data_IF_946616397681
#
_entry.id   IF_946616397681
#
_cell.length_a   1.000
_cell.length_b   1.000
_cell.length_c   1.000
_cell.angle_alpha   90.00
_cell.angle_beta   90.00
_cell.angle_gamma   90.00
#
_symmetry.space_group_name_H-M   'P 1'
#
loop_
_entity.id
_entity.type
_entity.pdbx_description
1 polymer ?
#
# COMPACT_ATOMS: atom_id res chain seq x y z
N UNK A 1 6.75 -11.73 20.83
CA UNK A 1 6.46 -12.16 19.83
C UNK A 1 5.96 -11.09 19.24
N UNK A 2 6.47 -10.40 18.18
CA UNK A 2 5.57 -9.15 17.49
C UNK A 2 4.41 -9.23 16.90
N UNK A 3 3.23 -7.84 17.33
CA UNK A 3 2.12 -8.27 16.33
C UNK A 3 1.93 -8.06 14.99
N UNK A 4 1.47 -8.76 14.01
CA UNK A 4 1.34 -8.36 12.62
C UNK A 4 0.36 -7.81 12.04
N UNK A 5 -0.18 -6.92 11.23
CA UNK A 5 -1.22 -6.48 10.83
C UNK A 5 -1.22 -6.47 9.31
N UNK A 6 -1.81 -6.95 8.81
CA UNK A 6 -2.17 -7.20 7.45
C UNK A 6 -3.24 -5.94 7.14
N UNK A 7 -2.57 -4.82 6.37
CA UNK A 7 -3.78 -4.23 5.60
C UNK A 7 -3.57 -4.07 4.07
N UNK A 8 -5.12 -4.29 4.18
CA UNK A 8 -5.69 -4.83 2.66
C UNK A 8 -6.17 -3.35 2.10
N UNK A 9 -5.93 -3.25 0.86
CA UNK A 9 -5.99 -1.96 0.35
C UNK A 9 -6.54 -2.19 -1.41
N UNK A 10 -8.16 -1.52 -1.78
CA UNK A 10 -8.66 -1.73 -2.55
C UNK A 10 -8.32 -0.82 -3.66
N UNK A 11 -8.14 -0.21 -5.14
CA UNK A 11 -8.10 0.83 -5.73
C UNK A 11 -8.78 1.12 -6.74
N UNK A 12 -9.00 2.03 -7.22
CA UNK A 12 -9.86 1.60 -8.76
C UNK A 12 -9.74 3.54 -9.41
N UNK A 13 -8.70 3.83 -10.27
CA UNK A 13 -8.38 5.38 -11.01
C UNK A 13 -8.21 6.02 -10.05
N UNK A 14 -7.28 5.66 -9.21
CA UNK A 14 -6.87 6.69 -7.81
C UNK A 14 -5.58 6.97 -7.31
N UNK A 15 -4.67 6.51 -8.53
CA UNK A 15 -2.81 6.64 -8.58
C UNK A 15 -2.55 7.59 -7.54
N UNK A 16 -2.87 9.24 -7.55
CA UNK A 16 -2.67 9.88 -6.71
C UNK A 16 -2.50 9.59 -5.02
N UNK A 17 -3.85 9.09 -5.07
CA UNK A 17 -4.95 8.98 -3.53
C UNK A 17 -3.90 7.53 -3.10
N UNK A 18 -3.99 6.51 -4.17
CA UNK A 18 -3.24 5.36 -3.92
C UNK A 18 -1.52 4.95 -3.41
N UNK A 19 -0.60 6.15 -4.00
CA UNK A 19 0.52 6.65 -3.95
C UNK A 19 0.43 7.20 -2.63
N UNK A 20 0.18 8.13 -2.23
CA UNK A 20 0.11 9.12 -1.36
C UNK A 20 -0.57 8.30 0.55
N UNK A 21 -1.27 7.39 0.06
CA UNK A 21 -1.42 5.88 1.25
C UNK A 21 -0.48 5.44 0.96
N UNK A 22 0.27 4.51 0.02
CA UNK A 22 1.26 3.55 0.25
C UNK A 22 2.46 4.72 0.97
N UNK A 23 2.70 5.71 1.00
CA UNK A 23 3.77 6.24 1.45
C UNK A 23 3.25 6.44 2.81
N UNK A 24 2.15 7.04 3.25
CA UNK A 24 1.92 7.12 4.45
C UNK A 24 1.74 5.72 5.07
N UNK A 25 1.57 4.90 4.67
CA UNK A 25 2.15 3.36 5.70
C UNK A 25 2.77 3.01 5.93
N UNK A 26 3.92 3.19 4.92
CA UNK A 26 5.54 3.26 4.67
C UNK A 26 6.66 4.01 5.55
N UNK A 27 6.01 4.76 5.69
CA UNK A 27 6.59 6.12 6.64
C UNK A 27 5.98 6.17 8.00
N UNK A 28 4.66 5.48 8.37
CA UNK A 28 4.17 5.56 9.42
C UNK A 28 5.25 5.59 10.97
N UNK A 29 5.50 6.06 11.85
CA UNK A 29 6.23 5.62 13.03
C UNK A 29 5.25 4.58 13.97
N UNK A 30 5.54 3.39 13.63
CA UNK A 30 4.79 2.09 14.28
C UNK A 30 6.06 1.64 16.03
N UNK A 31 4.89 1.24 16.82
CA UNK A 31 5.18 0.31 18.10
C UNK A 31 6.58 -0.31 17.88
N UNK A 32 7.17 -0.48 18.68
CA UNK A 32 8.27 -1.50 18.11
C UNK A 32 8.35 -2.58 17.86
N UNK A 33 7.10 -3.61 18.22
CA UNK A 33 6.46 -4.72 18.21
C UNK A 33 5.38 -4.85 17.63
N UNK A 34 5.02 -3.53 16.34
CA UNK A 34 4.30 -3.78 15.48
C UNK A 34 4.82 -3.58 14.14
N UNK A 35 4.00 -4.61 13.15
CA UNK A 35 4.89 -4.62 11.76
C UNK A 35 3.99 -4.76 11.02
N UNK A 36 3.57 -3.97 9.79
CA UNK A 36 2.59 -4.00 9.20
C UNK A 36 3.23 -4.68 7.46
N UNK A 37 1.97 -5.93 7.09
CA UNK A 37 2.42 -6.21 5.77
C UNK A 37 1.10 -5.77 4.91
N UNK A 38 0.97 -5.38 3.94
CA UNK A 38 0.46 -4.39 2.91
C UNK A 38 0.14 -5.34 1.63
N UNK A 39 -1.45 -5.46 1.71
CA UNK A 39 -1.79 -6.03 -0.01
C UNK A 39 -2.52 -5.12 -0.55
N UNK A 40 -2.38 -5.13 -2.01
CA UNK A 40 -3.56 -4.32 -2.47
C UNK A 40 -4.23 -5.08 -3.47
N UNK A 41 -5.18 -4.41 -3.94
CA UNK A 41 -6.02 -4.90 -5.53
C UNK A 41 -5.94 -4.15 -5.96
N UNK A 42 -5.95 -4.06 -7.50
CA UNK A 42 -6.42 -3.59 -8.19
C UNK A 42 -7.58 -3.84 -9.29
N UNK A 43 -8.77 -2.91 -9.00
CA UNK A 43 -9.83 -3.65 -9.65
C UNK A 43 -10.07 -2.95 -11.38
N UNK A 44 -9.03 -3.09 -12.15
CA UNK A 44 -8.91 -3.07 -13.66
C UNK A 44 -8.69 -1.51 -13.58
N UNK A 45 -7.96 -0.51 -13.06
CA UNK A 45 -7.41 1.32 -12.73
C UNK A 45 -7.43 1.31 -14.72
N UNK A 46 -7.49 2.02 -15.57
CA UNK A 46 -6.45 2.48 -16.53
C UNK A 46 -6.04 3.75 -16.63
N UNK A 47 -5.86 4.42 -15.50
CA UNK A 47 -5.29 5.69 -14.73
C UNK A 47 -3.73 5.70 -14.98
N UNK A 48 -3.31 4.37 -15.34
CA UNK A 48 -1.63 3.55 -14.41
C UNK A 48 -1.28 3.41 -13.56
N UNK A 49 -2.29 3.83 -12.10
CA UNK A 49 -2.65 3.12 -10.95
C UNK A 49 -1.50 1.76 -10.82
N UNK A 50 -1.90 0.84 -11.80
CA UNK A 50 -1.11 -0.78 -11.30
C UNK A 50 0.68 -0.30 -11.40
N UNK A 51 0.85 0.14 -12.40
CA UNK A 51 2.03 0.58 -13.01
C UNK A 51 3.25 0.91 -11.82
N UNK A 52 2.42 2.46 -11.72
CA UNK A 52 2.86 3.37 -10.55
C UNK A 52 3.18 2.14 -9.33
N UNK A 53 1.99 1.60 -8.66
CA UNK A 53 2.54 1.25 -7.88
C UNK A 53 3.66 0.00 -8.04
N UNK A 54 3.66 -0.45 -8.91
CA UNK A 54 5.10 -1.81 -9.11
C UNK A 54 6.09 -1.23 -9.13
N UNK A 55 6.17 -0.18 -9.61
CA UNK A 55 7.48 0.76 -9.64
C UNK A 55 7.72 1.30 -8.06
N UNK A 56 6.85 1.94 -7.35
CA UNK A 56 7.25 2.45 -6.24
C UNK A 56 7.39 1.48 -5.09
N UNK A 57 6.52 0.45 -4.82
CA UNK A 57 6.10 -0.24 -4.15
C UNK A 57 6.12 -1.57 -4.52
N UNK A 58 7.22 -2.43 -5.12
CA UNK A 58 6.90 -3.99 -5.64
C UNK A 58 7.27 -4.95 -4.59
N UNK A 59 7.19 -4.56 -3.25
CA UNK A 59 6.67 -5.55 -2.10
C UNK A 59 4.85 -5.66 -2.00
N UNK A 60 4.65 -5.04 -2.81
CA UNK A 60 2.80 -4.67 -1.76
C UNK A 60 1.98 -5.58 -3.73
#
# INVERSE_FOLDING_TARGET
>A
MGKEIAVLLTCHNRKAQTLTCLASLFEAELPPDVQLDVFLTDDGSTDGTEEAVKELYPQV
#
